data_IF_193253892773
#
_entry.id   IF_193253892773
#
_cell.length_a   1.000
_cell.length_b   1.000
_cell.length_c   1.000
_cell.angle_alpha   90.00
_cell.angle_beta   90.00
_cell.angle_gamma   90.00
#
_symmetry.space_group_name_H-M   'P 1'
#
loop_
_entity.id
_entity.type
_entity.pdbx_description
1 polymer ?
#
# COMPACT_ATOMS: atom_id res chain seq x y z
N UNK A 1 -1.57 39.89 -14.89
CA UNK A 1 -1.28 39.21 -13.80
C UNK A 1 -2.29 38.00 -13.52
N UNK A 2 -1.72 36.81 -14.08
CA UNK A 2 -2.51 35.51 -13.47
C UNK A 2 -2.11 35.21 -12.67
N UNK A 3 -3.09 35.19 -11.72
CA UNK A 3 -3.37 35.11 -10.26
C UNK A 3 -4.15 33.35 -10.18
N UNK A 4 -2.89 32.35 -10.36
CA UNK A 4 -3.06 31.38 -10.49
C UNK A 4 -3.59 30.73 -8.90
N UNK A 5 -3.79 31.30 -7.81
CA UNK A 5 -4.44 30.91 -6.81
C UNK A 5 -5.68 29.80 -6.51
N UNK A 6 -5.10 27.93 -7.12
CA UNK A 6 -5.57 27.41 -7.06
C UNK A 6 -4.60 26.16 -6.11
N UNK A 7 -5.31 26.69 -4.92
CA UNK A 7 -4.71 25.46 -4.18
C UNK A 7 -5.16 24.31 -3.94
N UNK A 8 -4.75 23.44 -4.73
CA UNK A 8 -4.71 22.30 -5.07
C UNK A 8 -4.20 21.42 -4.01
N UNK A 9 -5.01 20.69 -3.40
CA UNK A 9 -4.52 20.05 -2.21
C UNK A 9 -3.46 18.39 -2.98
N UNK A 10 -2.23 18.53 -2.59
CA UNK A 10 -1.93 16.96 -3.48
C UNK A 10 -0.95 16.25 -2.40
N UNK A 11 -0.94 15.56 -2.61
CA UNK A 11 -0.57 14.45 -1.33
C UNK A 11 0.80 14.01 -1.76
N UNK A 12 1.85 13.37 -0.75
CA UNK A 12 2.79 13.59 -0.53
C UNK A 12 3.18 12.68 -1.46
N UNK A 13 4.64 12.52 -1.67
CA UNK A 13 5.61 11.50 -2.13
C UNK A 13 5.05 11.41 -4.40
N UNK A 14 4.18 12.30 -4.78
CA UNK A 14 3.51 12.71 -5.65
C UNK A 14 4.95 12.98 -6.88
N UNK A 15 6.03 13.67 -6.37
CA UNK A 15 7.02 13.85 -7.48
C UNK A 15 6.49 15.81 -7.41
N UNK A 16 6.14 16.10 -6.33
CA UNK A 16 6.57 17.72 -5.88
C UNK A 16 7.94 18.01 -6.28
N UNK A 17 8.73 17.74 -4.97
CA UNK A 17 9.55 18.87 -5.12
C UNK A 17 10.49 17.81 -6.46
N UNK A 18 10.50 17.00 -7.22
CA UNK A 18 11.18 16.46 -8.16
C UNK A 18 11.06 17.35 -9.42
N UNK A 19 9.68 17.85 -9.35
CA UNK A 19 9.30 18.70 -10.37
C UNK A 19 10.05 19.88 -10.29
N UNK A 20 10.09 20.68 -8.61
CA UNK A 20 10.76 21.44 -8.33
C UNK A 20 12.04 21.66 -8.58
N UNK A 21 12.76 20.93 -8.44
CA UNK A 21 14.38 20.41 -8.59
C UNK A 21 14.69 20.39 -10.12
N UNK A 22 13.94 19.86 -10.81
CA UNK A 22 14.09 20.07 -12.48
C UNK A 22 13.73 21.92 -13.03
N UNK A 23 12.89 22.34 -12.66
CA UNK A 23 11.99 23.56 -12.91
C UNK A 23 13.34 24.34 -12.33
N UNK A 24 13.59 24.23 -11.50
CA UNK A 24 14.73 25.22 -10.90
C UNK A 24 16.61 24.52 -11.61
N UNK A 25 16.74 23.34 -12.53
CA UNK A 25 17.94 23.07 -12.56
C UNK A 25 18.56 22.42 -11.32
N UNK A 26 18.36 22.64 -10.13
CA UNK A 26 19.02 22.17 -8.66
C UNK A 26 18.79 22.10 -7.91
N UNK A 27 19.44 20.79 -6.97
CA UNK A 27 18.51 19.81 -6.26
C UNK A 27 18.04 21.07 -5.00
N UNK A 28 17.31 21.67 -4.82
CA UNK A 28 16.87 22.45 -3.63
C UNK A 28 16.06 21.95 -2.67
N UNK A 29 15.07 20.84 -2.99
CA UNK A 29 13.91 20.51 -2.43
C UNK A 29 13.84 19.39 -2.55
N UNK A 30 13.66 18.72 -0.69
CA UNK A 30 14.06 17.32 -0.48
C UNK A 30 13.08 16.42 -1.31
N UNK A 31 13.81 15.65 -1.87
CA UNK A 31 13.29 14.76 -2.88
C UNK A 31 13.36 12.87 -1.35
N UNK A 32 12.50 12.51 -0.84
CA UNK A 32 12.32 11.43 -0.12
C UNK A 32 11.18 10.53 -0.47
N UNK A 33 11.13 8.83 -0.18
CA UNK A 33 10.32 8.07 -0.84
C UNK A 33 9.27 8.15 0.71
N UNK A 34 10.17 9.14 1.49
CA UNK A 34 8.97 9.21 2.98
C UNK A 34 7.87 10.30 2.33
N UNK A 35 6.64 10.15 3.41
CA UNK A 35 5.70 11.08 3.35
C UNK A 35 6.19 12.39 4.62
N UNK A 36 6.45 13.68 4.01
CA UNK A 36 6.02 14.78 4.71
C UNK A 36 7.84 15.03 5.10
N UNK A 37 8.73 14.54 4.17
CA UNK A 37 9.69 15.45 4.22
C UNK A 37 10.08 16.67 3.71
N UNK A 38 8.98 17.51 3.66
CA UNK A 38 8.99 18.91 3.57
C UNK A 38 8.13 19.43 4.87
N UNK A 39 9.09 20.23 5.56
CA UNK A 39 8.36 20.29 6.74
C UNK A 39 8.10 21.56 6.96
N UNK A 40 8.78 22.54 6.20
CA UNK A 40 8.67 23.90 5.76
C UNK A 40 7.88 24.54 4.74
N UNK A 41 7.04 25.74 4.25
CA UNK A 41 7.46 26.01 3.14
C UNK A 41 8.27 26.72 2.54
N UNK A 42 9.23 26.86 1.35
CA UNK A 42 9.58 27.20 0.54
C UNK A 42 9.48 27.76 -0.28
N UNK A 43 9.73 29.30 -0.95
CA UNK A 43 9.80 30.25 -2.10
C UNK A 43 11.10 29.59 -2.72
N UNK A 44 11.02 29.11 -3.99
CA UNK A 44 12.48 29.29 -4.93
C UNK A 44 11.51 29.94 -5.78
N UNK A 45 12.59 30.82 -6.49
CA UNK A 45 12.43 31.71 -7.90
C UNK A 45 12.77 30.87 -9.37
N UNK A 46 12.17 30.97 -10.35
CA UNK A 46 12.76 30.26 -11.59
C UNK A 46 13.55 31.39 -11.75
N UNK A 47 14.75 30.71 -12.16
CA UNK A 47 15.87 31.49 -12.86
C UNK A 47 15.31 31.97 -14.01
N UNK A 48 15.60 33.13 -13.93
CA UNK A 48 15.22 34.27 -15.84
C UNK A 48 13.60 34.35 -15.87
N UNK A 49 13.01 34.05 -14.87
CA UNK A 49 11.53 34.61 -14.61
C UNK A 49 11.10 35.46 -13.57
N UNK A 50 10.21 35.65 -13.59
CA UNK A 50 9.17 36.46 -12.50
C UNK A 50 8.23 35.48 -11.27
N UNK A 51 8.31 34.34 -12.02
CA UNK A 51 7.89 33.10 -11.42
C UNK A 51 8.20 32.71 -9.60
N UNK A 52 7.79 32.62 -8.85
CA UNK A 52 8.04 32.11 -8.23
C UNK A 52 7.09 30.51 -7.73
N UNK A 53 7.91 29.77 -7.24
CA UNK A 53 7.44 28.64 -6.89
C UNK A 53 7.79 27.66 -5.58
N UNK A 54 6.27 27.98 -4.81
CA UNK A 54 5.96 27.44 -3.10
C UNK A 54 6.24 26.03 -3.20
N UNK A 55 7.51 25.47 -2.37
CA UNK A 55 7.10 24.42 -2.31
C UNK A 55 6.73 23.92 -1.02
N UNK A 56 5.39 23.04 -0.74
CA UNK A 56 4.58 22.91 0.45
C UNK A 56 4.21 22.06 0.71
N UNK A 57 4.54 21.26 2.41
CA UNK A 57 4.18 20.13 2.79
C UNK A 57 3.50 19.42 2.25
N UNK A 58 3.34 18.38 1.69
CA UNK A 58 2.53 17.69 1.61
C UNK A 58 1.63 16.54 2.26
N UNK A 59 0.36 16.08 1.95
CA UNK A 59 -0.86 15.87 2.42
C UNK A 59 -0.30 14.18 2.93
N UNK A 60 -0.24 13.89 3.93
CA UNK A 60 -0.07 12.73 4.39
C UNK A 60 -1.41 11.69 4.53
N UNK A 61 -1.48 10.78 3.67
CA UNK A 61 -2.53 10.08 3.79
C UNK A 61 -2.85 9.41 4.97
N UNK A 62 -3.45 9.26 5.42
CA UNK A 62 -4.09 8.40 6.73
C UNK A 62 -4.35 6.87 6.63
N UNK A 63 -4.69 6.08 7.14
CA UNK A 63 -5.21 4.29 7.12
C UNK A 63 -3.89 3.70 6.59
N UNK A 64 -2.68 4.12 6.61
CA UNK A 64 -2.01 3.15 5.69
C UNK A 64 -1.48 2.05 6.94
N UNK A 65 -0.74 0.70 6.28
CA UNK A 65 -0.48 -0.23 6.92
C UNK A 65 1.13 0.05 7.33
N UNK A 66 2.25 1.17 6.36
CA UNK A 66 3.19 1.35 6.96
C UNK A 66 2.85 2.34 8.14
N UNK A 67 1.88 2.79 8.71
CA UNK A 67 1.99 3.84 9.79
C UNK A 67 2.14 3.37 10.81
N UNK A 68 1.67 1.88 10.76
CA UNK A 68 1.20 0.90 11.87
C UNK A 68 2.48 0.08 12.17
N UNK A 69 3.72 0.32 11.92
CA UNK A 69 4.60 -0.25 12.15
C UNK A 69 6.38 0.50 11.89
N UNK A 70 7.48 0.26 12.50
CA UNK A 70 8.60 1.09 12.67
C UNK A 70 9.11 1.48 11.30
N UNK A 71 10.04 2.65 11.30
CA UNK A 71 10.61 2.97 10.05
C UNK A 71 11.19 1.79 9.26
N UNK A 72 11.94 0.84 10.20
CA UNK A 72 12.71 -0.40 8.92
C UNK A 72 11.55 -1.35 7.96
N UNK A 73 10.63 -1.63 8.83
CA UNK A 73 9.26 -2.06 8.42
C UNK A 73 8.95 -1.80 7.30
N UNK A 74 8.59 -0.24 7.64
CA UNK A 74 7.77 0.87 6.78
C UNK A 74 8.53 0.78 5.29
N UNK A 75 10.11 0.97 5.68
CA UNK A 75 11.16 1.06 3.84
C UNK A 75 10.35 -0.24 3.19
N UNK A 76 10.29 -1.47 4.12
CA UNK A 76 10.39 -2.71 3.13
C UNK A 76 9.08 -2.43 2.52
N UNK A 77 7.81 -2.03 2.73
CA UNK A 77 6.63 -2.00 2.64
C UNK A 77 6.24 -0.84 1.29
N UNK A 78 6.55 0.18 1.26
CA UNK A 78 7.05 1.42 0.32
C UNK A 78 8.14 1.24 -0.81
N UNK A 79 7.04 0.95 -1.92
CA UNK A 79 7.79 0.50 -3.02
C UNK A 79 8.85 1.23 -3.37
N UNK A 80 10.29 0.83 -3.55
CA UNK A 80 11.43 2.00 -4.07
C UNK A 80 11.93 1.60 -5.36
N UNK A 81 11.25 0.08 -5.96
CA UNK A 81 11.81 -0.19 -7.21
C UNK A 81 10.29 -0.95 -7.78
N UNK A 82 11.32 -2.38 -7.79
CA UNK A 82 10.54 -3.50 -8.19
C UNK A 82 9.26 -3.84 -7.05
N UNK A 83 8.33 -4.38 -7.88
CA UNK A 83 6.99 -4.98 -7.05
C UNK A 83 6.84 -6.26 -7.30
N UNK A 84 6.98 -6.91 -6.48
CA UNK A 84 6.72 -8.42 -6.12
C UNK A 84 4.97 -9.14 -6.50
N UNK A 85 5.03 -9.62 -7.64
CA UNK A 85 3.18 -10.27 -7.74
C UNK A 85 4.15 -12.34 -7.40
N UNK A 86 2.96 -12.23 -7.12
CA UNK A 86 2.32 -13.50 -6.77
C UNK A 86 0.83 -14.05 -7.29
N UNK A 87 0.77 -15.11 -8.27
CA UNK A 87 -0.62 -15.29 -8.40
C UNK A 87 -0.77 -16.72 -8.14
N UNK A 88 -1.88 -16.64 -6.99
CA UNK A 88 -2.88 -17.79 -6.68
C UNK A 88 -4.22 -18.46 -7.85
N UNK A 89 -4.11 -19.71 -7.25
CA UNK A 89 -5.84 -20.25 -7.63
C UNK A 89 -6.55 -20.29 -6.51
N UNK A 90 -8.05 -19.91 -6.05
CA UNK A 90 -8.31 -19.90 -4.51
C UNK A 90 -8.77 -21.24 -4.21
N UNK A 91 -8.30 -22.08 -2.99
CA UNK A 91 -8.92 -23.05 -2.78
C UNK A 91 -9.79 -22.54 -1.49
N UNK A 92 -10.87 -23.21 -1.83
CA UNK A 92 -11.62 -23.18 -0.19
C UNK A 92 -11.04 -23.27 0.79
N UNK A 93 -11.63 -22.87 2.06
CA UNK A 93 -10.68 -22.44 3.17
C UNK A 93 -9.47 -22.25 3.29
N UNK A 94 -8.68 -21.99 2.62
CA UNK A 94 -7.40 -21.66 2.56
C UNK A 94 -6.98 -20.14 2.94
N UNK A 95 -6.22 -19.97 3.50
CA UNK A 95 -5.34 -18.23 4.23
C UNK A 95 -4.28 -18.05 3.24
N UNK A 96 -4.61 -16.86 2.98
CA UNK A 96 -3.41 -16.14 2.00
C UNK A 96 -3.08 -14.97 3.33
N UNK A 97 -1.69 -14.92 3.83
CA UNK A 97 -0.90 -14.15 4.34
C UNK A 97 -0.10 -12.91 3.47
N UNK A 98 -0.38 -11.64 4.00
CA UNK A 98 0.47 -10.74 3.13
C UNK A 98 1.39 -10.00 4.26
N UNK A 99 2.51 -10.36 4.73
CA UNK A 99 3.17 -10.16 5.88
C UNK A 99 2.55 -11.20 6.87
N UNK A 100 2.74 -10.51 7.99
CA UNK A 100 1.83 -10.73 9.35
C UNK A 100 1.28 -8.88 9.49
N UNK A 101 0.40 -8.42 8.61
CA UNK A 101 -0.22 -7.15 8.37
C UNK A 101 -1.76 -7.49 8.04
N UNK A 102 -1.30 -8.44 7.09
CA UNK A 102 -3.17 -8.59 6.49
C UNK A 102 -3.38 -10.03 6.01
N UNK A 103 -4.32 -10.44 6.59
CA UNK A 103 -4.39 -12.25 5.96
C UNK A 103 -6.02 -11.75 5.60
N UNK A 104 -6.18 -12.83 4.64
CA UNK A 104 -7.80 -13.29 4.57
C UNK A 104 -7.94 -14.63 3.88
N UNK A 105 -9.02 -15.20 4.42
CA UNK A 105 -9.86 -16.28 4.21
C UNK A 105 -10.85 -16.39 2.99
N UNK A 106 -10.06 -17.61 1.92
CA UNK A 106 -11.04 -17.73 0.90
C UNK A 106 -12.43 -18.45 1.58
N UNK A 107 -13.58 -17.85 0.90
CA UNK A 107 -14.80 -18.08 1.14
C UNK A 107 -15.53 -18.96 0.11
N UNK A 108 -14.77 -18.69 -1.34
CA UNK A 108 -15.73 -19.19 -2.32
C UNK A 108 -15.79 -21.03 -2.23
N UNK A 109 -16.91 -21.62 -2.72
CA UNK A 109 -16.85 -23.16 -3.15
C UNK A 109 -16.07 -23.71 -3.76
N UNK A 110 -15.81 -24.87 -3.67
CA UNK A 110 -14.95 -25.90 -4.53
C UNK A 110 -14.95 -25.45 -6.15
N UNK A 111 -16.92 -25.16 -6.74
CA UNK A 111 -16.91 -24.80 -7.86
C UNK A 111 -16.26 -23.48 -8.50
N UNK A 112 -16.33 -22.45 -7.61
CA UNK A 112 -15.70 -21.53 -8.05
C UNK A 112 -14.12 -21.24 -7.98
N UNK A 113 -12.96 -21.87 -8.75
CA UNK A 113 -11.85 -21.32 -8.37
C UNK A 113 -11.21 -20.38 -9.09
N UNK A 114 -11.37 -19.16 -8.17
CA UNK A 114 -11.16 -17.57 -8.45
C UNK A 114 -9.14 -17.86 -9.01
N UNK A 115 -8.89 -17.10 -9.84
CA UNK A 115 -7.59 -16.53 -9.99
C UNK A 115 -7.31 -15.08 -9.81
N UNK A 116 -6.37 -14.69 -8.69
CA UNK A 116 -6.12 -13.12 -8.64
C UNK A 116 -4.25 -13.06 -8.28
N UNK A 117 -4.06 -12.37 -8.45
CA UNK A 117 -2.67 -11.92 -8.03
C UNK A 117 -2.53 -10.75 -7.19
N UNK A 118 -1.86 -10.90 -6.20
CA UNK A 118 -1.13 -9.94 -5.25
C UNK A 118 0.10 -9.62 -5.27
N UNK A 119 0.03 -8.09 -5.46
CA UNK A 119 1.01 -7.38 -5.71
C UNK A 119 1.58 -6.35 -4.39
N UNK A 120 2.79 -6.68 -4.14
CA UNK A 120 3.37 -5.53 -3.11
C UNK A 120 4.55 -5.24 -3.20
N UNK A 121 5.50 -4.76 -2.44
CA UNK A 121 6.54 -4.21 -2.21
C UNK A 121 7.52 -5.69 -2.50
N UNK A 122 9.20 -5.89 -3.04
CA UNK A 122 9.48 -6.72 -3.20
C UNK A 122 9.84 -7.23 -1.74
N UNK A 123 10.16 -7.07 -0.78
CA UNK A 123 10.16 -7.34 0.79
C UNK A 123 9.34 -8.35 1.59
N UNK A 124 7.85 -7.92 0.87
CA UNK A 124 6.59 -8.31 1.50
C UNK A 124 6.29 -9.82 0.88
N UNK A 125 6.61 -10.49 2.14
CA UNK A 125 6.01 -11.93 1.95
C UNK A 125 4.77 -12.21 1.79
N UNK A 126 4.28 -13.00 0.52
CA UNK A 126 3.16 -14.16 0.60
C UNK A 126 3.12 -15.06 0.75
N UNK A 127 1.91 -15.48 1.49
CA UNK A 127 2.08 -17.05 2.07
C UNK A 127 0.78 -17.33 2.09
N UNK A 128 0.50 -19.13 1.21
CA UNK A 128 -0.52 -19.59 1.51
C UNK A 128 -0.48 -20.78 2.30
N UNK A 129 -1.40 -21.11 3.29
CA UNK A 129 -2.00 -21.78 4.23
C UNK A 129 -2.93 -22.49 4.92
N UNK A 130 -3.15 -23.01 5.83
CA UNK A 130 -4.28 -23.55 6.32
C UNK A 130 -5.18 -22.47 7.50
N UNK A 131 -5.98 -22.32 8.05
CA UNK A 131 -5.98 -21.67 8.89
C UNK A 131 -5.51 -21.75 10.09
N UNK A 132 -5.09 -23.13 10.22
CA UNK A 132 -4.71 -23.72 12.09
C UNK A 132 -3.13 -22.93 11.98
N UNK A 133 -2.33 -23.72 10.71
CA UNK A 133 -0.93 -22.85 10.41
C UNK A 133 -0.95 -21.76 10.35
N UNK A 134 -1.59 -20.57 10.11
CA UNK A 134 -2.01 -19.35 9.96
C UNK A 134 -1.67 -18.57 11.21
N UNK A 135 -2.30 -19.36 12.31
CA UNK A 135 -2.34 -18.85 14.10
C UNK A 135 -0.87 -19.45 14.34
N UNK A 136 -0.36 -20.70 13.89
CA UNK A 136 1.62 -20.25 14.77
C UNK A 136 2.18 -19.24 13.49
N UNK A 137 1.76 -19.51 12.20
CA UNK A 137 2.80 -18.38 11.93
C UNK A 137 2.53 -16.91 12.18
N UNK A 138 1.56 -16.54 12.75
CA UNK A 138 0.98 -15.31 13.41
C UNK A 138 1.75 -15.05 14.33
N UNK A 139 2.52 -15.88 15.41
CA UNK A 139 3.03 -15.92 16.48
C UNK A 139 3.97 -16.01 16.08
N UNK A 140 4.80 -16.84 15.37
CA UNK A 140 6.15 -17.27 15.09
C UNK A 140 7.00 -16.05 14.29
N UNK A 141 8.35 -16.09 13.59
CA UNK A 141 9.44 -15.54 13.71
C UNK A 141 9.36 -15.56 11.94
N UNK A 142 8.41 -16.06 11.33
CA UNK A 142 8.17 -16.57 9.80
C UNK A 142 8.04 -15.19 9.10
N UNK A 143 7.46 -14.35 9.22
CA UNK A 143 7.22 -13.54 8.70
C UNK A 143 8.45 -12.16 9.10
N UNK A 144 9.24 -11.47 8.28
CA UNK A 144 10.07 -10.26 8.77
C UNK A 144 9.14 -8.91 8.52
N UNK A 145 8.14 -8.32 8.37
CA UNK A 145 7.06 -7.46 8.57
C UNK A 145 5.63 -8.29 9.48
N UNK A 146 5.45 -7.75 10.28
CA UNK A 146 6.32 -6.51 11.50
C UNK A 146 7.93 -6.97 12.03
N UNK A 147 8.49 -6.63 12.19
CA UNK A 147 10.07 -6.97 12.95
C UNK A 147 9.90 -7.23 14.28
N UNK A 148 10.85 -7.72 14.73
CA UNK A 148 10.80 -7.91 16.50
C UNK A 148 10.52 -6.80 16.97
N UNK A 149 11.12 -6.33 16.45
CA UNK A 149 11.37 -4.48 17.35
C UNK A 149 9.95 -3.72 17.22
N UNK A 150 8.78 -4.03 16.58
CA UNK A 150 8.00 -3.44 16.18
C UNK A 150 6.25 -4.46 16.20
N UNK A 151 6.68 -5.63 16.35
CA UNK A 151 5.94 -7.03 16.42
C UNK A 151 4.37 -6.32 17.34
N UNK A 152 5.43 -6.51 19.09
CA UNK A 152 4.67 -6.16 20.12
C UNK A 152 3.12 -5.40 19.90
N UNK A 153 3.52 -4.19 18.99
CA UNK A 153 3.15 -2.86 19.23
C UNK A 153 1.80 -3.02 18.22
N UNK A 154 2.49 -3.52 16.96
CA UNK A 154 1.59 -4.05 16.13
C UNK A 154 0.51 -5.02 16.23
N UNK A 155 0.78 -5.80 17.42
CA UNK A 155 -0.17 -6.85 18.02
C UNK A 155 -1.66 -6.08 18.95
N UNK A 156 -0.83 -4.56 19.29
CA UNK A 156 -2.07 -4.21 20.50
C UNK A 156 -3.28 -2.80 19.36
N UNK A 157 -2.79 -2.92 18.04
CA UNK A 157 -4.04 -2.37 17.16
C UNK A 157 -4.87 -3.59 17.31
N UNK A 158 -6.50 -2.93 17.68
CA UNK A 158 -7.31 -3.56 17.42
C UNK A 158 -7.59 -4.22 15.87
N UNK A 159 -7.92 -5.70 15.44
CA UNK A 159 -8.08 -6.16 14.35
C UNK A 159 -9.55 -6.60 14.24
N UNK A 160 -9.71 -6.10 12.77
CA UNK A 160 -11.47 -6.52 12.30
C UNK A 160 -11.28 -7.52 11.35
N UNK A 161 -12.21 -7.92 10.98
CA UNK A 161 -13.25 -8.58 10.05
C UNK A 161 -13.63 -7.90 8.87
N UNK A 162 -13.63 -8.24 7.65
CA UNK A 162 -14.47 -8.03 6.69
C UNK A 162 -14.67 -8.65 5.68
N UNK A 163 -16.22 -9.35 5.64
CA UNK A 163 -16.55 -9.86 4.41
C UNK A 163 -16.62 -9.01 3.18
N UNK A 164 -15.99 -9.12 2.21
CA UNK A 164 -15.91 -8.65 0.56
C UNK A 164 -16.07 -9.61 -0.09
N UNK A 165 -16.28 -9.34 -1.46
CA UNK A 165 -16.82 -10.07 -2.99
C UNK A 165 -15.72 -8.80 -3.87
N UNK A 166 -15.04 -9.84 -4.24
CA UNK A 166 -14.15 -9.04 -5.85
C UNK A 166 -14.45 -9.47 -6.34
N UNK A 167 -14.72 -8.71 -7.88
CA UNK A 167 -15.27 -9.43 -9.08
C UNK A 167 -14.13 -9.32 -10.21
N UNK A 168 -14.24 -10.22 -11.15
CA UNK A 168 -13.04 -9.90 -12.12
C UNK A 168 -13.26 -8.57 -12.78
N UNK A 169 -12.00 -8.15 -12.88
CA UNK A 169 -11.29 -7.00 -13.35
C UNK A 169 -11.30 -5.65 -12.22
N UNK A 170 -11.35 -6.26 -10.67
CA UNK A 170 -11.57 -5.53 -9.43
C UNK A 170 -10.16 -5.64 -8.75
N UNK A 171 -9.89 -4.82 -7.92
CA UNK A 171 -8.83 -4.61 -7.50
C UNK A 171 -9.16 -4.43 -5.90
N UNK A 172 -8.94 -5.18 -4.86
CA UNK A 172 -9.27 -4.86 -3.33
C UNK A 172 -7.58 -4.10 -3.21
N UNK A 173 -7.65 -2.86 -2.85
CA UNK A 173 -6.46 -2.14 -2.13
C UNK A 173 -6.11 -2.44 -0.58
N UNK A 174 -5.07 -2.11 -0.31
CA UNK A 174 -4.64 -2.43 0.85
C UNK A 174 -3.72 -1.22 1.38
N UNK A 175 -3.94 -0.03 1.71
CA UNK A 175 -3.75 1.56 1.85
C UNK A 175 -2.19 1.14 2.50
N UNK A 176 -1.42 1.42 1.38
CA UNK A 176 -0.13 1.44 1.83
C UNK A 176 1.05 0.15 2.41
N UNK A 177 0.63 -0.63 1.68
CA UNK A 177 0.64 -2.44 1.57
C UNK A 177 1.00 -2.90 0.35
N UNK A 178 -0.02 -2.98 -0.27
CA UNK A 178 -0.39 -3.53 -1.33
C UNK A 178 -2.01 -4.01 -1.71
N UNK A 179 -2.12 -4.58 -3.12
CA UNK A 179 -3.28 -5.19 -3.45
C UNK A 179 -3.37 -5.95 -4.13
N UNK A 180 -4.62 -6.91 -4.47
CA UNK A 180 -5.47 -7.99 -4.77
C UNK A 180 -5.83 -7.84 -6.05
N UNK A 181 -4.99 -8.05 -7.22
CA UNK A 181 -6.07 -7.88 -8.28
C UNK A 181 -7.08 -9.54 -9.00
N UNK A 182 -7.81 -9.49 -9.23
CA UNK A 182 -8.76 -10.90 -9.41
C UNK A 182 -8.46 -10.94 -10.95
N UNK A 183 -8.46 -11.83 -11.09
CA UNK A 183 -8.19 -12.26 -12.73
C UNK A 183 -9.23 -13.14 -13.58
N UNK A 184 -9.87 -13.93 -12.65
CA UNK A 184 -11.38 -14.26 -12.67
C UNK A 184 -11.45 -14.69 -11.39
N UNK A 185 -13.35 -14.12 -11.43
CA UNK A 185 -13.47 -14.22 -10.40
C UNK A 185 -15.25 -14.67 -10.27
N UNK A 186 -16.21 -14.36 -9.19
CA UNK A 186 -16.03 -13.14 -8.06
C UNK A 186 -15.02 -14.06 -6.89
N UNK A 187 -14.17 -13.13 -6.51
CA UNK A 187 -13.38 -13.79 -5.25
C UNK A 187 -14.20 -13.22 -3.96
N UNK A 188 -14.77 -14.75 -3.32
CA UNK A 188 -15.21 -14.00 -2.06
C UNK A 188 -14.04 -14.40 -0.95
N UNK A 189 -14.22 -13.60 -0.05
CA UNK A 189 -12.99 -13.91 1.25
C UNK A 189 -13.55 -12.73 2.42
N UNK A 190 -12.91 -13.29 3.53
CA UNK A 190 -12.80 -12.65 4.86
C UNK A 190 -11.48 -12.55 5.07
N UNK A 191 -11.43 -10.79 5.48
CA UNK A 191 -10.41 -10.05 5.39
C UNK A 191 -10.03 -9.79 6.74
N UNK A 192 -8.97 -10.20 8.02
CA UNK A 192 -8.59 -9.82 8.96
C UNK A 192 -7.06 -8.90 9.21
N UNK A 193 -7.24 -7.51 9.55
CA UNK A 193 -6.36 -6.69 9.19
C UNK A 193 -6.40 -5.41 10.72
N UNK A 194 -5.56 -4.41 10.75
CA UNK A 194 -6.03 -3.51 11.81
C UNK A 194 -6.57 -2.74 11.28
N UNK A 195 -7.87 -2.19 12.41
CA UNK A 195 -8.71 -1.30 11.95
C UNK A 195 -8.09 0.15 11.33
N UNK A 196 -7.51 0.38 11.62
CA UNK A 196 -6.92 1.86 10.73
C UNK A 196 -6.58 1.58 9.64
N UNK A 197 -6.05 0.35 9.15
CA UNK A 197 -5.64 0.02 7.32
C UNK A 197 -6.85 0.57 6.85
N UNK A 198 -6.94 1.55 5.85
CA UNK A 198 -8.00 1.65 5.29
C UNK A 198 -8.37 0.44 3.75
N UNK A 199 -9.04 0.25 3.10
CA UNK A 199 -9.11 -0.55 2.45
C UNK A 199 -9.94 -0.13 1.51
N UNK A 200 -10.11 -0.35 -0.06
CA UNK A 200 -11.02 0.04 -0.77
C UNK A 200 -10.95 -0.95 -2.27
N UNK A 201 -12.18 -1.26 -2.75
CA UNK A 201 -12.13 -1.63 -4.25
C UNK A 201 -12.37 -0.94 -5.32
N UNK A 202 -11.46 -1.36 -6.43
CA UNK A 202 -10.69 0.09 -7.83
C UNK A 202 -11.07 -1.12 -8.87
N UNK A 203 -11.34 -0.55 -9.86
CA UNK A 203 -11.56 -1.23 -11.51
C UNK A 203 -10.03 -1.64 -11.45
N UNK A 204 -9.70 -2.45 -11.97
CA UNK A 204 -7.68 -3.12 -12.08
C UNK A 204 -7.30 -1.73 -13.64
N UNK A 205 -5.81 -1.95 -13.10
CA UNK A 205 -5.26 -0.95 -13.38
C UNK A 205 -4.88 -1.33 -15.52
N UNK A 206 -4.93 -2.97 -14.98
CA UNK A 206 -4.72 -3.90 -15.99
C UNK A 206 -5.38 -4.69 -16.09
N UNK A 207 -6.29 -4.41 -17.37
CA UNK A 207 -7.13 -5.17 -17.48
C UNK A 207 -7.19 -6.58 -18.06
N UNK A 208 -7.58 -8.00 -17.38
CA UNK A 208 -7.07 -8.95 -17.55
C UNK A 208 -6.93 -9.18 -19.14
N UNK A 209 -6.35 -10.42 -19.73
CA UNK A 209 -6.20 -10.60 -21.04
C UNK A 209 -7.74 -11.12 -20.97
N UNK A 210 -8.62 -11.41 -22.00
CA UNK A 210 -9.62 -12.63 -22.62
C UNK A 210 -8.96 -13.88 -23.05
#
# INVERSE_FOLDING_TARGET
SLNLSKNSKVFSNVGKSSVINRLLGKKIATVSKYPGTTIKNTLNMIPFTNIGLYDTPGLIPEGRASDLVCDNCAQKIIPSGEISRKTFKAKHNRMIMIGNLVKFKILNNEEIKPIFSIYAAKDVQFHETTIEKAKELEIGNFFTIPCECCKEEYNKHKKVNKTLTINTGEELVFKGLGWVSVKRGPLKIEVTLAEEIEISIRKAFIKPRR
#
